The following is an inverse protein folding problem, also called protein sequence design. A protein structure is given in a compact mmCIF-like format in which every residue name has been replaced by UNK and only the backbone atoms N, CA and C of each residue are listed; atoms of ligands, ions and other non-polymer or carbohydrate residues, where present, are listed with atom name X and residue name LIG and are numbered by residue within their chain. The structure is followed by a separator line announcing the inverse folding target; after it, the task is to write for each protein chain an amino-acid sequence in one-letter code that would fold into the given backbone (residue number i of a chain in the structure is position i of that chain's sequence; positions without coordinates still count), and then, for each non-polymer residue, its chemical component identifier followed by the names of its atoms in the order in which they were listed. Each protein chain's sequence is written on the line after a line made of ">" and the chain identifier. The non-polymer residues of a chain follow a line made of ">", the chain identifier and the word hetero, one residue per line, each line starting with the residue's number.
data_IF_986483184678
#
_entry.id   IF_986483184678
#
_cell.length_a   1.000
_cell.length_b   1.000
_cell.length_c   1.000
_cell.angle_alpha   90.00
_cell.angle_beta   90.00
_cell.angle_gamma   90.00
#
_symmetry.space_group_name_H-M   'P 1'
#
loop_
_entity.id
_entity.type
_entity.pdbx_description
1 polymer ?
#
# COMPACT_ATOMS: atom_id res chain seq x y z
N UNK A 1 0.27 -18.25 -23.96
CA UNK A 1 -0.80 -17.74 -24.50
C UNK A 1 -0.84 -16.48 -22.76
N UNK A 2 -1.47 -16.46 -21.76
CA UNK A 2 -2.03 -15.54 -20.83
C UNK A 2 -0.73 -14.50 -20.29
N UNK A 3 0.46 -14.67 -20.35
CA UNK A 3 1.75 -13.70 -20.35
C UNK A 3 1.89 -12.89 -21.53
N UNK A 4 1.56 -13.36 -22.52
CA UNK A 4 2.01 -12.68 -23.69
C UNK A 4 -0.03 -12.11 -23.72
N UNK A 5 -0.44 -12.16 -23.67
CA UNK A 5 -1.71 -11.39 -23.43
C UNK A 5 -1.98 -10.41 -22.64
N UNK A 6 -1.22 -10.45 -21.39
CA UNK A 6 -1.16 -9.44 -20.34
C UNK A 6 -0.16 -8.52 -20.88
N UNK A 7 1.45 -8.90 -21.84
CA UNK A 7 2.55 -7.90 -22.31
C UNK A 7 1.11 -6.71 -23.13
N UNK A 8 0.55 -7.41 -23.88
CA UNK A 8 -0.27 -6.45 -24.79
C UNK A 8 -1.46 -5.75 -24.03
N UNK A 9 -2.00 -5.91 -23.12
CA UNK A 9 -2.64 -5.42 -22.42
C UNK A 9 -2.19 -4.22 -21.83
N UNK A 10 -0.42 -4.71 -21.15
CA UNK A 10 0.10 -3.46 -20.92
C UNK A 10 0.66 -2.57 -21.98
N UNK A 11 1.14 -3.23 -22.76
CA UNK A 11 1.47 -2.01 -24.00
C UNK A 11 0.74 -0.97 -24.25
N UNK A 12 -1.08 -1.50 -24.46
CA UNK A 12 -1.64 -0.49 -24.73
C UNK A 12 -1.84 0.04 -23.69
N UNK A 13 -2.06 -0.28 -22.80
CA UNK A 13 -2.27 0.94 -21.09
C UNK A 13 -1.04 2.21 -21.45
N UNK A 14 0.34 1.59 -21.81
CA UNK A 14 1.74 2.15 -22.13
C UNK A 14 1.25 3.82 -22.98
N UNK A 15 0.51 3.15 -23.95
CA UNK A 15 0.36 4.90 -24.91
C UNK A 15 -1.18 5.53 -24.73
N UNK A 16 -1.95 5.31 -23.75
CA UNK A 16 -3.39 5.58 -23.64
C UNK A 16 -2.74 6.85 -22.43
N UNK A 17 -3.68 7.76 -22.49
CA UNK A 17 -3.36 9.23 -21.75
C UNK A 17 -3.75 8.37 -19.98
N UNK A 18 -3.29 9.22 -19.11
CA UNK A 18 -3.74 8.87 -17.64
C UNK A 18 -5.59 9.04 -17.41
N UNK A 19 -5.78 10.03 -18.29
CA UNK A 19 -7.55 10.30 -17.83
C UNK A 19 -7.98 9.05 -18.42
N UNK A 20 -8.02 8.45 -19.72
CA UNK A 20 -8.31 7.50 -20.22
C UNK A 20 -8.61 5.75 -19.15
N UNK A 21 -7.22 6.11 -18.93
CA UNK A 21 -7.16 4.38 -18.40
C UNK A 21 -7.60 4.68 -16.88
N UNK A 22 -7.92 5.49 -16.26
CA UNK A 22 -8.22 5.88 -14.77
C UNK A 22 -9.82 5.55 -15.49
N UNK A 23 -10.73 6.16 -16.15
CA UNK A 23 -12.23 5.87 -16.75
C UNK A 23 -12.19 4.85 -16.89
N UNK A 24 -11.21 3.89 -18.32
CA UNK A 24 -11.20 2.29 -18.14
C UNK A 24 -11.40 1.80 -16.57
N UNK A 25 -10.29 1.95 -15.80
CA UNK A 25 -10.36 1.48 -14.39
C UNK A 25 -11.42 1.81 -13.34
N UNK A 26 -11.76 2.99 -13.61
CA UNK A 26 -12.91 3.45 -12.47
C UNK A 26 -14.26 2.40 -13.31
N UNK A 27 -15.03 2.33 -14.65
CA UNK A 27 -15.64 1.56 -14.81
C UNK A 27 -15.38 0.21 -14.48
N UNK A 28 -14.39 0.06 -15.15
CA UNK A 28 -14.21 -2.04 -14.62
C UNK A 28 -14.51 -2.46 -13.14
N UNK A 29 -14.09 -1.34 -12.34
CA UNK A 29 -14.08 -1.08 -10.64
C UNK A 29 -15.37 -1.24 -10.29
N UNK A 30 -16.75 -0.18 -10.58
CA UNK A 30 -18.20 -0.37 -10.89
C UNK A 30 -18.48 -1.64 -11.42
N UNK A 31 -18.11 -2.21 -12.38
CA UNK A 31 -18.96 -3.45 -13.27
C UNK A 31 -18.34 -4.63 -11.92
N UNK A 32 -17.32 -4.62 -11.53
CA UNK A 32 -16.67 -5.79 -10.46
C UNK A 32 -17.84 -5.94 -9.27
N UNK A 33 -17.59 -4.71 -8.87
CA UNK A 33 -18.77 -4.40 -7.69
C UNK A 33 -20.62 -4.94 -8.26
N UNK A 34 -21.08 -4.73 -9.32
CA UNK A 34 -22.50 -5.16 -9.65
C UNK A 34 -22.43 -5.64 -10.60
N UNK A 35 -21.17 -6.48 -10.47
CA UNK A 35 -21.58 -8.17 -11.23
C UNK A 35 -21.07 -9.20 -10.06
N UNK A 36 -20.10 -9.21 -9.13
CA UNK A 36 -19.50 -9.72 -8.18
C UNK A 36 -20.35 -9.65 -6.66
N UNK A 37 -20.61 -10.71 -6.24
CA UNK A 37 -21.67 -11.29 -4.88
C UNK A 37 -20.35 -11.08 -3.94
N UNK A 38 -19.49 -11.64 -4.11
CA UNK A 38 -18.35 -11.81 -3.13
C UNK A 38 -17.65 -10.73 -2.90
N UNK A 39 -17.48 -9.59 -4.19
CA UNK A 39 -16.84 -8.75 -4.15
C UNK A 39 -17.52 -7.89 -3.43
N UNK A 40 -18.57 -7.32 -3.62
CA UNK A 40 -19.22 -6.47 -2.84
C UNK A 40 -19.87 -6.92 -1.31
N UNK A 41 -19.90 -8.17 -0.92
CA UNK A 41 -20.12 -8.49 0.80
C UNK A 41 -18.22 -8.27 1.31
N UNK A 42 -17.03 -8.12 0.66
CA UNK A 42 -16.05 -8.13 1.18
C UNK A 42 -15.85 -6.53 1.26
N UNK A 43 -16.70 -5.69 0.16
CA UNK A 43 -16.48 -4.25 0.27
C UNK A 43 -17.61 -3.62 0.40
N UNK A 44 -18.65 -3.56 0.92
CA UNK A 44 -19.73 -2.51 1.11
C UNK A 44 -20.05 -2.78 2.69
N UNK A 45 -20.00 -3.50 3.47
CA UNK A 45 -20.15 -3.72 4.97
C UNK A 45 -18.83 -3.12 5.44
N UNK A 46 -17.55 -3.70 5.16
CA UNK A 46 -16.71 -2.55 5.60
C UNK A 46 -16.06 -0.87 5.20
N UNK A 47 -16.52 -0.44 4.33
CA UNK A 47 -16.51 0.87 3.66
C UNK A 47 -17.58 1.75 4.68
N UNK A 48 -18.74 1.06 4.26
CA UNK A 48 -19.97 1.39 5.34
C UNK A 48 -20.01 1.91 6.45
N UNK A 49 -19.41 1.06 7.22
CA UNK A 49 -18.86 0.96 8.76
C UNK A 49 -18.06 1.94 8.75
N UNK A 50 -16.97 2.36 8.18
CA UNK A 50 -15.95 3.53 8.56
C UNK A 50 -16.39 4.93 8.42
N UNK A 51 -17.18 4.85 7.15
CA UNK A 51 -17.80 6.23 6.91
C UNK A 51 -18.91 6.52 7.60
N UNK A 52 -19.75 5.86 8.02
CA UNK A 52 -20.87 5.75 8.97
C UNK A 52 -20.45 6.55 10.04
N UNK A 53 -19.22 5.45 11.06
CA UNK A 53 -18.74 5.89 12.38
C UNK A 53 -17.68 6.75 12.46
N UNK A 54 -17.60 7.72 11.23
CA UNK A 54 -16.82 8.84 11.13
C UNK A 54 -17.73 10.35 9.99
N UNK A 55 -18.48 9.85 10.10
CA UNK A 55 -20.10 11.28 9.82
C UNK A 55 -19.44 11.31 8.69
N UNK A 56 -18.63 10.63 7.42
CA UNK A 56 -18.05 10.98 6.23
C UNK A 56 -19.50 10.74 5.23
N UNK A 57 -19.28 11.59 4.10
CA UNK A 57 -20.42 10.76 3.01
C UNK A 57 -19.99 10.05 2.25
N UNK A 58 -21.34 8.72 2.20
CA UNK A 58 -21.33 7.95 1.52
C UNK A 58 -21.54 7.89 0.06
N UNK A 59 -20.03 7.31 -0.52
CA UNK A 59 -19.77 7.38 -2.18
C UNK A 59 -19.37 6.35 -2.70
N UNK A 60 -20.28 5.27 -2.62
CA UNK A 60 -20.23 3.75 -2.97
C UNK A 60 -19.70 3.63 -4.26
N UNK A 61 -19.87 4.26 -5.56
CA UNK A 61 -19.62 4.35 -6.56
C UNK A 61 -18.46 5.19 -7.22
N UNK A 62 -18.30 6.20 -6.64
CA UNK A 62 -16.89 6.98 -6.28
C UNK A 62 -15.27 6.01 -5.55
N UNK A 63 -16.03 4.73 -4.87
CA UNK A 63 -15.18 3.67 -4.01
C UNK A 63 -15.22 2.80 -4.88
N UNK A 64 -16.11 2.30 -5.55
CA UNK A 64 -15.92 1.16 -5.86
C UNK A 64 -14.97 1.48 -7.75
N UNK A 65 -15.13 2.53 -7.98
CA UNK A 65 -14.52 3.26 -9.17
C UNK A 65 -13.22 3.09 -9.18
N UNK A 66 -12.94 3.70 -7.63
CA UNK A 66 -11.67 4.18 -7.12
C UNK A 66 -10.58 2.82 -6.63
N UNK A 67 -11.36 1.67 -6.64
CA UNK A 67 -10.91 0.59 -6.93
C UNK A 67 -10.24 0.01 -7.87
N UNK A 68 -11.10 0.44 -8.79
CA UNK A 68 -10.52 -0.63 -10.51
C UNK A 68 -9.55 0.96 -10.95
N UNK A 69 -9.64 2.07 -10.30
CA UNK A 69 -8.40 2.91 -10.75
C UNK A 69 -7.26 2.30 -9.63
N UNK A 70 -7.15 2.11 -8.84
CA UNK A 70 -5.81 1.79 -8.22
C UNK A 70 -4.65 0.85 -9.09
N UNK A 71 -5.69 -0.02 -9.43
CA UNK A 71 -5.49 -1.27 -10.36
C UNK A 71 -4.35 -0.68 -11.65
N UNK A 72 -5.78 0.33 -12.74
CA UNK A 72 -5.16 0.89 -13.66
C UNK A 72 -3.57 1.91 -13.47
N UNK A 73 -4.03 2.33 -12.68
CA UNK A 73 -2.94 3.69 -12.13
C UNK A 73 -2.14 2.29 -11.98
N UNK A 74 -1.60 1.84 -11.19
CA UNK A 74 -0.66 1.21 -10.94
C UNK A 74 0.03 0.53 -12.10
N UNK A 75 -0.78 0.02 -13.13
CA UNK A 75 -0.05 -0.49 -14.13
C UNK A 75 0.51 0.42 -15.25
N UNK A 76 -0.28 1.50 -15.35
CA UNK A 76 -0.09 2.85 -16.20
C UNK A 76 1.55 3.67 -14.98
N UNK A 77 1.41 3.43 -14.33
CA UNK A 77 2.78 4.07 -13.67
C UNK A 77 4.27 2.85 -13.86
N UNK A 78 3.75 1.59 -14.14
CA UNK A 78 5.21 0.80 -14.29
C UNK A 78 5.31 1.12 -16.17
N UNK A 79 4.53 1.68 -16.60
CA UNK A 79 4.84 1.52 -17.95
C UNK A 79 5.20 3.15 -18.23
N UNK A 80 5.11 3.92 -17.47
CA UNK A 80 5.69 5.89 -18.09
C UNK A 80 5.53 6.66 -16.79
N UNK A 81 6.79 5.57 -15.80
CA UNK A 81 7.53 6.37 -14.72
C UNK A 81 7.96 7.62 -14.49
N UNK A 82 8.43 8.24 -15.68
CA UNK A 82 8.95 9.47 -16.12
C UNK A 82 7.61 10.44 -16.01
N UNK A 83 6.55 10.20 -16.70
CA UNK A 83 5.39 10.69 -16.56
C UNK A 83 4.61 10.98 -15.24
N UNK A 84 4.88 9.09 -14.92
CA UNK A 84 3.85 9.19 -13.45
C UNK A 84 4.46 10.40 -12.69
N UNK A 85 6.26 10.53 -12.07
CA UNK A 85 6.93 11.28 -11.73
C UNK A 85 6.53 12.88 -11.54
N UNK A 86 6.05 13.58 -12.69
CA UNK A 86 5.99 14.67 -13.45
C UNK A 86 4.77 15.07 -12.43
N UNK A 87 3.68 13.97 -12.46
CA UNK A 87 2.26 14.21 -12.32
C UNK A 87 2.07 14.48 -10.65
N UNK A 88 3.00 13.65 -9.83
CA UNK A 88 2.57 14.03 -8.30
C UNK A 88 3.41 15.63 -8.04
N UNK A 89 2.48 15.71 -6.90
CA UNK A 89 2.40 16.54 -6.42
C UNK A 89 3.07 16.13 -4.72
N UNK A 90 4.37 16.91 -4.21
CA UNK A 90 5.02 16.40 -3.03
C UNK A 90 4.98 17.14 -1.88
N UNK A 91 4.28 16.79 -1.00
CA UNK A 91 3.60 17.59 0.63
C UNK A 91 4.81 16.88 1.66
N UNK A 92 5.08 17.70 2.65
CA UNK A 92 6.23 17.26 3.86
C UNK A 92 7.55 16.85 3.33
N UNK A 93 7.97 16.96 2.22
CA UNK A 93 8.97 16.62 1.41
C UNK A 93 10.37 17.32 2.94
N UNK A 94 10.50 18.02 3.31
CA UNK A 94 11.32 18.43 4.48
C UNK A 94 11.47 17.82 5.68
N UNK A 95 10.38 17.09 6.28
CA UNK A 95 10.23 15.95 6.77
C UNK A 95 10.71 14.79 6.62
N UNK A 96 10.60 14.13 5.64
CA UNK A 96 11.22 13.14 5.09
C UNK A 96 13.10 12.69 4.88
N UNK A 97 13.28 14.26 4.01
CA UNK A 97 14.68 14.76 4.05
C UNK A 97 15.36 14.77 5.38
N UNK A 98 14.46 15.33 6.80
CA UNK A 98 15.23 15.32 7.68
C UNK A 98 15.20 14.03 8.39
N UNK A 99 14.25 13.20 8.17
CA UNK A 99 13.88 11.58 8.69
C UNK A 99 15.25 10.97 8.22
N UNK A 100 15.27 11.08 6.76
CA UNK A 100 16.59 10.12 6.03
C UNK A 100 18.45 10.92 6.93
N UNK A 101 18.18 12.18 6.90
CA UNK A 101 19.31 12.33 7.22
C UNK A 101 19.93 12.16 9.08
N UNK A 102 18.82 11.70 9.64
CA UNK A 102 19.35 11.10 11.10
C UNK A 102 20.40 9.95 10.91
N UNK A 103 20.29 9.44 9.78
CA UNK A 103 21.46 8.28 9.04
C UNK A 103 21.12 6.81 9.41
N UNK A 104 19.85 6.82 9.91
CA UNK A 104 19.32 5.60 10.43
C UNK A 104 18.58 4.81 9.55
N UNK A 105 18.44 5.43 8.54
CA UNK A 105 17.46 5.22 7.17
C UNK A 105 15.84 5.23 7.28
N UNK A 106 15.01 4.91 6.78
CA UNK A 106 13.93 5.16 6.49
C UNK A 106 12.76 4.03 6.51
N UNK A 107 11.88 4.09 7.74
CA UNK A 107 10.79 2.87 7.19
C UNK A 107 9.99 3.39 6.97
N UNK A 108 9.38 3.40 5.14
CA UNK A 108 8.57 4.10 4.60
C UNK A 108 7.13 2.87 4.80
N UNK A 109 6.58 3.35 5.18
CA UNK A 109 5.03 2.59 5.20
C UNK A 109 3.87 3.35 4.19
N UNK A 110 3.08 2.70 3.87
CA UNK A 110 1.96 2.98 2.79
C UNK A 110 0.64 2.10 2.64
N UNK A 111 -0.43 2.59 3.12
CA UNK A 111 -1.58 1.47 2.49
C UNK A 111 -1.95 1.49 1.46
N UNK A 112 -2.52 0.32 0.45
CA UNK A 112 -3.12 0.12 -0.42
C UNK A 112 -3.80 1.52 -0.82
N UNK A 113 -3.27 2.42 -1.33
CA UNK A 113 -4.65 3.46 -1.32
C UNK A 113 -4.34 4.52 -2.22
N UNK A 114 -5.13 4.91 -3.16
CA UNK A 114 -4.51 5.85 -4.30
C UNK A 114 -3.56 4.91 -5.17
N UNK A 115 -2.44 6.12 -5.65
CA UNK A 115 -1.60 5.95 -6.34
C UNK A 115 -0.06 5.39 -5.80
N UNK A 116 -0.75 3.98 -4.58
CA UNK A 116 0.78 3.76 -3.82
C UNK A 116 1.56 3.78 -4.00
N UNK A 117 1.68 3.16 -5.71
CA UNK A 117 2.93 2.61 -6.53
C UNK A 117 3.31 3.78 -6.73
N UNK A 118 3.54 5.22 -6.76
CA UNK A 118 4.26 6.17 -7.22
C UNK A 118 5.34 6.12 -5.87
N UNK A 119 4.72 6.21 -4.87
CA UNK A 119 5.68 6.35 -3.41
C UNK A 119 6.63 6.04 -3.56
N UNK A 120 7.25 4.88 -3.74
CA UNK A 120 8.55 4.55 -3.44
C UNK A 120 9.41 4.65 -5.44
N UNK A 121 8.91 4.68 -5.92
CA UNK A 121 9.21 5.51 -7.25
C UNK A 121 9.48 7.36 -7.07
N UNK A 122 9.23 7.78 -6.27
CA UNK A 122 9.58 9.41 -5.98
C UNK A 122 10.94 8.93 -4.87
N UNK A 123 10.79 8.19 -3.62
CA UNK A 123 11.87 7.76 -3.13
C UNK A 123 12.88 7.61 -3.23
N UNK A 124 12.80 6.32 -4.81
CA UNK A 124 14.31 6.31 -5.14
C UNK A 124 14.48 7.28 -5.99
N UNK A 125 14.16 8.35 -6.33
CA UNK A 125 15.02 9.21 -6.97
C UNK A 125 16.18 9.91 -5.71
N UNK A 126 15.79 10.23 -4.83
CA UNK A 126 16.72 10.63 -3.69
C UNK A 126 17.62 9.34 -3.15
N UNK A 127 17.32 8.37 -2.95
CA UNK A 127 17.31 7.76 -1.91
C UNK A 127 16.77 5.94 -2.46
N UNK A 128 18.15 4.72 -2.41
CA UNK A 128 17.96 3.38 -2.59
C UNK A 128 16.74 3.15 -1.55
N UNK A 129 16.08 1.89 -2.05
CA UNK A 129 14.80 1.32 -1.47
C UNK A 129 14.59 0.38 -1.37
N UNK A 130 14.61 -0.58 -0.51
CA UNK A 130 14.44 -1.84 -0.48
C UNK A 130 12.55 -2.12 -0.07
N UNK A 131 11.65 -3.27 -1.20
CA UNK A 131 9.97 -3.04 -0.66
C UNK A 131 10.06 -4.03 -0.47
N UNK A 132 9.18 -3.96 0.45
CA UNK A 132 8.40 -5.79 0.10
C UNK A 132 7.45 -6.07 -0.26
N UNK A 133 7.45 -7.28 -1.23
CA UNK A 133 6.25 -7.63 -1.92
C UNK A 133 6.24 -9.20 -1.69
N UNK A 134 4.78 -9.93 -1.65
CA UNK A 134 4.44 -11.41 -1.55
C UNK A 134 4.55 -11.55 -2.79
N UNK A 135 5.11 -12.45 -3.54
CA UNK A 135 5.62 -13.13 -4.77
C UNK A 135 3.94 -13.60 -5.07
N UNK A 136 3.67 -13.83 -6.39
CA UNK A 136 2.65 -14.13 -7.06
C UNK A 136 2.23 -15.72 -7.02
N UNK A 137 1.40 -16.14 -6.41
CA UNK A 137 1.16 -17.62 -6.87
C UNK A 137 1.51 -18.11 -8.02
N UNK A 138 1.61 -17.56 -9.25
CA UNK A 138 1.70 -18.05 -10.34
C UNK A 138 3.12 -17.11 -11.17
N UNK A 139 3.75 -17.96 -11.16
CA UNK A 139 5.22 -17.62 -11.78
C UNK A 139 5.43 -16.84 -12.55
N UNK A 140 4.64 -17.37 -13.76
CA UNK A 140 4.40 -15.78 -15.02
C UNK A 140 4.03 -14.61 -14.76
N UNK A 141 3.04 -14.23 -13.00
CA UNK A 141 2.41 -13.23 -12.95
C UNK A 141 3.91 -12.77 -12.05
N UNK A 142 4.56 -13.34 -11.67
CA UNK A 142 5.56 -12.59 -10.85
C UNK A 142 6.14 -12.04 -11.55
N UNK A 143 7.27 -12.28 -12.50
CA UNK A 143 7.69 -12.11 -13.77
C UNK A 143 7.13 -10.55 -14.42
N UNK A 144 6.08 -10.53 -14.83
CA UNK A 144 5.52 -9.30 -15.47
C UNK A 144 5.20 -8.27 -14.31
N UNK A 145 5.05 -8.22 -12.83
CA UNK A 145 5.04 -7.73 -12.02
C UNK A 145 6.61 -6.71 -11.47
N UNK A 146 7.40 -7.72 -11.83
CA UNK A 146 8.84 -7.59 -11.03
C UNK A 146 9.30 -6.45 -12.30
N UNK A 147 9.58 -7.45 -13.52
CA UNK A 147 9.47 -6.35 -14.51
C UNK A 147 9.00 -5.21 -14.48
N UNK A 148 7.51 -4.76 -14.23
CA UNK A 148 6.87 -3.78 -14.07
C UNK A 148 7.33 -2.72 -13.26
N UNK A 149 7.50 -2.89 -11.58
CA UNK A 149 8.21 -2.66 -11.03
C UNK A 149 9.68 -1.89 -10.84
N UNK A 150 10.61 -3.01 -11.51
CA UNK A 150 11.80 -2.83 -11.48
C UNK A 150 12.15 -1.38 -12.23
N UNK A 151 12.65 -0.58 -11.42
CA UNK A 151 13.03 1.05 -11.80
C UNK A 151 14.45 1.23 -10.84
N UNK A 152 15.54 2.01 -11.24
CA UNK A 152 16.45 2.75 -10.90
C UNK A 152 16.47 2.35 -8.89
N UNK A 153 17.38 2.34 -8.33
CA UNK A 153 17.64 2.30 -7.34
C UNK A 153 16.56 1.94 -6.21
N UNK A 154 15.41 1.07 -6.56
CA UNK A 154 14.30 0.24 -5.99
C UNK A 154 14.61 -1.56 -6.00
N UNK A 155 14.72 -1.97 -4.90
CA UNK A 155 14.91 -3.35 -4.77
C UNK A 155 13.73 -3.92 -4.31
N UNK A 156 13.13 -4.76 -4.65
CA UNK A 156 12.41 -6.16 -4.39
C UNK A 156 12.21 -7.04 -3.80
N UNK A 157 12.18 -7.40 -2.63
CA UNK A 157 12.13 -8.25 -1.48
C UNK A 157 11.10 -9.19 -1.40
N UNK A 158 11.21 -10.07 -0.79
CA UNK A 158 10.01 -11.20 -0.94
C UNK A 158 9.83 -11.15 0.49
N UNK A 159 8.20 -11.21 1.05
CA UNK A 159 7.50 -11.48 2.45
C UNK A 159 8.19 -12.90 2.81
N UNK A 160 9.60 -13.20 3.78
CA UNK A 160 9.84 -14.17 4.67
C UNK A 160 11.25 -13.81 4.68
N UNK A 161 11.91 -14.83 5.42
CA UNK A 161 13.45 -14.37 6.12
C UNK A 161 14.15 -13.52 5.49
N UNK A 162 14.26 -13.94 4.61
CA UNK A 162 15.45 -13.49 3.27
C UNK A 162 15.05 -12.56 3.01
N UNK A 163 14.19 -11.93 2.91
CA UNK A 163 13.70 -10.37 2.27
C UNK A 163 13.76 -9.41 4.11
N UNK A 164 13.19 -10.24 4.78
CA UNK A 164 13.40 -9.76 6.01
C UNK A 164 14.96 -8.96 6.44
N UNK A 165 15.54 -10.20 6.20
CA UNK A 165 17.07 -9.70 6.42
C UNK A 165 17.89 -8.81 5.25
N UNK A 166 17.28 -8.94 3.97
CA UNK A 166 17.61 -7.99 3.44
C UNK A 166 17.07 -6.50 3.63
N UNK A 167 16.02 -6.47 4.32
CA UNK A 167 15.87 -5.24 4.75
C UNK A 167 16.34 -4.21 5.90
N UNK A 168 16.76 -5.18 6.66
CA UNK A 168 17.52 -4.75 8.00
C UNK A 168 18.83 -4.67 7.63
N UNK A 169 19.29 -5.32 6.06
CA UNK A 169 20.91 -4.78 5.77
C UNK A 169 20.52 -3.36 5.46
N UNK A 170 19.26 -3.25 4.70
CA UNK A 170 19.44 -1.85 4.03
C UNK A 170 19.29 -0.63 4.87
N UNK A 171 18.42 -0.81 6.20
CA UNK A 171 18.60 0.24 7.02
C UNK A 171 19.69 0.58 7.61
N UNK A 172 20.65 -0.59 7.85
CA UNK A 172 21.93 -0.64 8.41
C UNK A 172 23.00 0.06 7.26
N UNK A 173 22.56 0.22 6.10
CA UNK A 173 23.20 1.02 5.43
C UNK A 173 22.55 2.40 4.95
N UNK A 174 21.63 2.99 6.03
CA UNK A 174 20.81 3.89 6.01
C UNK A 174 20.18 4.17 4.64
N UNK A 175 19.72 3.10 4.24
CA UNK A 175 18.70 3.25 3.29
C UNK A 175 16.80 3.19 3.52
N UNK A 176 16.44 3.58 2.87
CA UNK A 176 15.00 3.35 2.95
C UNK A 176 14.39 2.15 2.79
N UNK A 177 13.36 1.48 3.62
CA UNK A 177 12.50 0.51 3.37
C UNK A 177 10.93 0.49 3.21
N UNK A 178 10.34 0.01 2.41
CA UNK A 178 8.70 0.23 2.24
C UNK A 178 8.29 -1.22 2.72
N UNK A 179 7.03 -0.92 3.25
CA UNK A 179 6.32 -2.05 3.69
C UNK A 179 4.56 -1.10 3.21
N UNK A 180 4.10 -2.12 2.96
CA UNK A 180 2.72 -2.01 2.99
C UNK A 180 1.78 -2.98 4.21
N UNK A 181 1.66 -2.07 5.17
CA UNK A 181 0.98 -2.60 7.03
C UNK A 181 -0.18 -3.25 6.69
N UNK A 182 -1.15 -2.91 5.93
CA UNK A 182 -2.67 -3.35 5.48
C UNK A 182 -3.00 -4.20 5.48
N UNK A 183 -2.17 -5.41 4.92
CA UNK A 183 -2.81 -6.89 4.91
C UNK A 183 -2.67 -7.86 5.83
N UNK A 184 -3.05 -8.70 6.29
CA UNK A 184 -3.18 -10.13 7.03
C UNK A 184 -1.65 -10.91 7.03
N UNK A 185 -0.78 -10.68 7.93
CA UNK A 185 -0.14 -11.50 7.80
C UNK A 185 -0.10 -13.72 7.72
N UNK A 186 0.99 -14.37 7.83
CA UNK A 186 0.66 -15.98 7.90
C UNK A 186 0.44 -15.90 9.33
N UNK A 187 -0.01 -16.82 9.47
CA UNK A 187 -0.16 -17.42 10.97
C UNK A 187 1.28 -17.65 11.86
N UNK A 188 1.13 -16.99 13.02
CA UNK A 188 2.14 -16.77 13.98
C UNK A 188 3.37 -15.33 13.52
N UNK A 189 2.60 -14.54 12.98
CA UNK A 189 3.54 -13.71 12.52
C UNK A 189 2.76 -12.07 12.79
N UNK A 190 2.06 -12.20 13.49
CA UNK A 190 0.81 -11.00 13.48
C UNK A 190 -0.04 -11.05 15.20
N UNK A 191 -0.46 -10.34 15.62
CA UNK A 191 -1.30 -9.88 16.67
C UNK A 191 -2.66 -9.68 16.27
N UNK A 192 -3.66 -10.16 17.16
CA UNK A 192 -5.07 -9.16 17.19
C UNK A 192 -5.22 -8.15 18.01
N UNK A 193 -5.80 -7.10 17.31
CA UNK A 193 -5.35 -5.95 17.56
C UNK A 193 -6.30 -5.11 17.00
N UNK A 194 -7.44 -3.87 16.98
CA UNK A 194 -8.31 -3.39 17.27
C UNK A 194 -7.67 -2.77 15.57
N UNK A 195 -8.55 -2.68 14.47
CA UNK A 195 -8.54 -2.05 12.98
C UNK A 195 -10.12 -1.49 12.54
N UNK A 196 -10.14 -0.41 13.07
CA UNK A 196 -11.96 0.36 13.06
C UNK A 196 -12.69 -0.09 13.85
N UNK A 197 -11.95 -0.63 15.22
CA UNK A 197 -12.99 -0.61 16.46
C UNK A 197 -13.31 -2.67 16.01
N UNK A 198 -12.66 -3.28 15.04
CA UNK A 198 -12.76 -4.91 15.11
C UNK A 198 -11.22 -5.09 15.35
N UNK A 199 -11.31 -6.49 15.82
CA UNK A 199 -10.12 -7.27 15.89
C UNK A 199 -9.94 -7.65 14.40
N UNK A 200 -8.87 -7.32 14.08
CA UNK A 200 -7.82 -7.54 12.80
C UNK A 200 -6.29 -8.20 12.77
N UNK A 201 -6.38 -9.26 12.50
CA UNK A 201 -4.79 -9.94 12.47
C UNK A 201 -3.76 -8.59 12.09
N UNK A 202 -2.65 -8.62 12.41
CA UNK A 202 -1.85 -7.40 12.46
C UNK A 202 -0.12 -7.96 12.58
N UNK A 203 0.56 -7.26 11.66
CA UNK A 203 1.90 -7.82 11.81
C UNK A 203 2.61 -6.73 12.45
N UNK A 204 3.49 -6.77 13.99
CA UNK A 204 4.49 -5.96 14.13
C UNK A 204 5.94 -5.60 13.52
N UNK A 205 5.63 -6.51 12.34
CA UNK A 205 7.33 -6.35 11.77
C UNK A 205 7.65 -4.99 10.96
N UNK A 206 6.97 -4.07 10.67
CA UNK A 206 7.30 -2.01 10.68
C UNK A 206 8.22 -1.92 11.88
N UNK A 207 7.56 -2.12 13.16
CA UNK A 207 7.71 -1.39 15.13
C UNK A 207 9.36 -2.70 15.04
N UNK A 208 9.34 -3.65 14.68
CA UNK A 208 10.28 -4.29 15.04
C UNK A 208 11.78 -3.92 14.25
N UNK A 209 11.45 -3.83 12.91
CA UNK A 209 12.29 -3.31 11.98
C UNK A 209 13.00 -1.63 12.47
N UNK A 210 12.00 -0.86 12.83
CA UNK A 210 12.34 0.64 13.14
C UNK A 210 12.95 0.81 14.71
N UNK A 211 12.43 -0.35 15.23
CA UNK A 211 13.26 -0.13 16.41
C UNK A 211 14.71 -0.59 16.96
N UNK A 212 14.45 -1.79 16.36
CA UNK A 212 16.14 -2.21 16.04
C UNK A 212 17.46 -1.25 15.87
N UNK A 213 16.88 -0.53 14.88
CA UNK A 213 18.22 0.52 13.89
C UNK A 213 17.97 2.10 14.94
N UNK A 214 16.69 1.85 15.52
CA UNK A 214 16.29 3.48 15.54
C UNK A 214 15.99 4.21 15.01
N UNK A 215 15.13 3.62 13.69
CA UNK A 215 15.20 4.19 12.21
C UNK A 215 13.98 4.86 12.01
N UNK A 216 13.94 6.40 11.81
CA UNK A 216 12.37 6.96 11.96
C UNK A 216 11.07 6.38 10.67
N UNK A 217 10.19 6.07 11.18
CA UNK A 217 8.74 5.45 10.54
C UNK A 217 8.37 7.18 10.05
N UNK A 218 7.97 7.01 8.74
CA UNK A 218 6.68 7.47 8.10
C UNK A 218 6.13 7.04 7.21
N UNK A 219 4.66 7.11 7.41
CA UNK A 219 3.02 7.30 6.77
C UNK A 219 3.24 7.50 5.71
N UNK A 220 3.33 7.38 4.11
CA UNK A 220 2.81 8.10 3.24
C UNK A 220 1.39 7.93 2.30
N UNK A 221 0.63 8.16 2.20
CA UNK A 221 -0.52 8.33 1.25
C UNK A 221 0.02 9.21 0.03
N UNK A 222 -0.76 8.69 -1.40
CA UNK A 222 -0.86 9.35 -2.60
C UNK A 222 -2.34 9.11 -3.40
N UNK A 223 -2.80 10.00 -3.00
CA UNK A 223 -4.05 10.41 -3.21
C UNK A 223 -4.33 10.96 -4.18
N UNK A 224 -5.31 10.47 -5.04
CA UNK A 224 -5.36 10.86 -6.65
C UNK A 224 -6.25 11.94 -6.58
N UNK A 225 -5.45 13.42 -6.94
CA UNK A 225 -6.08 14.97 -7.17
C UNK A 225 -7.22 14.85 -8.38
N UNK A 226 -7.60 13.79 -9.30
CA UNK A 226 -8.45 13.69 -9.89
C UNK A 226 -8.17 13.23 -11.85
N UNK A 227 -9.00 13.03 -12.25
CA UNK A 227 -8.83 12.26 -13.15
C UNK A 227 -7.71 12.70 -14.46
N UNK A 228 -6.94 12.15 -14.73
CA UNK A 228 -5.62 12.55 -15.27
C UNK A 228 -4.86 13.59 -14.61
N UNK A 229 -4.91 13.83 -13.63
CA UNK A 229 -4.12 14.98 -12.69
C UNK A 229 -3.19 14.36 -11.94
N UNK A 230 -2.74 13.03 -11.71
CA UNK A 230 -1.84 12.86 -11.47
C UNK A 230 -2.16 12.64 -10.01
N UNK A 231 -1.04 12.44 -8.63
CA UNK A 231 -0.88 11.90 -7.37
C UNK A 231 -0.53 13.57 -6.56
N UNK A 232 -1.27 13.67 -5.28
CA UNK A 232 -0.70 13.99 -4.09
C UNK A 232 -0.43 13.27 -2.77
N UNK A 233 1.06 13.29 -2.93
CA UNK A 233 1.79 12.38 -1.92
C UNK A 233 2.19 13.17 -0.88
N UNK A 234 1.56 12.42 0.00
CA UNK A 234 1.53 13.57 1.47
C UNK A 234 2.56 12.32 2.86
N UNK A 235 3.18 13.01 3.61
CA UNK A 235 4.05 12.30 4.27
C UNK A 235 3.73 12.39 6.01
N UNK A 236 3.70 11.57 6.68
CA UNK A 236 3.66 11.75 8.17
C UNK A 236 4.64 11.35 9.11
N UNK A 237 5.40 11.55 9.67
CA UNK A 237 6.42 11.16 10.62
C UNK A 237 5.53 10.73 11.85
N UNK A 238 5.66 9.45 11.75
CA UNK A 238 5.18 8.66 13.12
C UNK A 238 5.82 8.72 14.29
N UNK A 239 5.46 8.65 15.78
CA UNK A 239 5.76 8.32 16.94
C UNK A 239 7.11 6.99 16.79
N UNK A 240 7.85 6.80 17.69
CA UNK A 240 8.26 5.64 18.14
C UNK A 240 7.50 4.57 17.98
N UNK A 241 7.64 3.28 17.82
CA UNK A 241 6.18 2.39 18.01
C UNK A 241 6.75 1.83 19.07
N UNK A 242 6.28 1.47 20.27
CA UNK A 242 6.56 0.38 21.52
C UNK A 242 6.97 -0.94 20.99
N UNK A 243 8.23 -1.22 22.17
CA UNK A 243 8.33 -2.37 22.04
C UNK A 243 8.30 -3.68 22.50
N UNK A 244 6.66 -3.49 22.99
CA UNK A 244 5.85 -4.27 23.37
C UNK A 244 5.03 -4.58 21.79
N UNK A 245 5.11 -5.59 21.21
CA UNK A 245 4.31 -6.01 20.03
C UNK A 245 2.79 -5.99 19.71
N UNK A 246 2.01 -5.78 21.20
CA UNK A 246 0.95 -5.63 20.90
C UNK A 246 0.28 -4.58 20.74
N UNK A 247 1.17 -3.47 22.01
CA UNK A 247 0.78 -2.01 21.89
C UNK A 247 1.27 -1.81 20.10
N UNK A 248 2.44 -2.08 19.68
CA UNK A 248 3.05 -1.71 18.41
C UNK A 248 2.41 -1.76 17.30
N UNK A 249 1.61 -3.08 17.13
CA UNK A 249 0.39 -3.46 16.14
C UNK A 249 -0.33 -2.85 16.31
N UNK A 250 -1.23 -2.13 17.68
CA UNK A 250 -2.44 -0.86 17.86
C UNK A 250 -2.27 0.34 17.20
N UNK A 251 -1.33 0.67 17.71
CA UNK A 251 -0.07 1.75 16.67
C UNK A 251 -0.32 1.89 15.37
N UNK A 252 0.26 0.90 15.05
CA UNK A 252 0.55 0.77 13.65
C UNK A 252 -0.93 0.76 12.83
N UNK A 253 -1.96 0.27 13.29
CA UNK A 253 -3.70 -0.02 13.13
C UNK A 253 -4.19 1.66 12.60
N UNK A 254 -3.80 2.19 14.28
CA UNK A 254 -4.44 4.30 14.64
C UNK A 254 -3.63 4.60 13.44
N UNK A 255 -2.50 4.10 13.13
CA UNK A 255 -1.58 5.04 12.00
C UNK A 255 -2.18 5.17 10.36
N UNK A 256 -2.57 3.33 10.23
CA UNK A 256 -3.50 3.52 8.83
C UNK A 256 -4.62 3.65 8.86
N UNK A 257 -5.43 3.72 9.83
CA UNK A 257 -6.69 4.22 10.27
C UNK A 257 -6.54 5.85 9.38
N UNK A 258 -5.84 6.84 10.25
CA UNK A 258 -5.87 7.93 10.26
C UNK A 258 -5.27 8.09 8.50
N UNK A 259 -4.31 7.02 7.85
CA UNK A 259 -4.06 7.43 6.75
C UNK A 259 -5.09 7.43 5.36
N UNK A 260 -6.19 5.94 6.00
CA UNK A 260 -6.87 5.39 5.26
C UNK A 260 -8.26 6.91 5.17
N UNK A 261 -8.60 7.31 6.47
CA UNK A 261 -9.37 8.74 6.05
C UNK A 261 -9.27 9.58 5.65
N UNK A 262 -7.55 10.29 5.59
CA UNK A 262 -7.17 11.08 4.02
C UNK A 262 -8.07 10.85 3.38
N UNK A 263 -8.38 9.87 2.40
CA UNK A 263 -8.96 9.48 1.17
C UNK A 263 -9.69 8.10 1.50
N UNK A 264 -10.79 7.62 2.09
CA UNK A 264 -11.73 6.93 2.29
C UNK A 264 -11.86 5.94 1.34
N UNK A 265 -12.44 6.67 0.30
CA UNK A 265 -12.78 6.38 -1.07
C UNK A 265 -11.89 5.44 -2.18
N UNK A 266 -10.66 5.83 -1.66
CA UNK A 266 -9.45 5.49 -2.73
C UNK A 266 -8.62 4.18 -1.66
N UNK A 267 -9.22 3.78 -0.86
CA UNK A 267 -8.53 2.79 -0.25
C UNK A 267 -9.44 1.51 -0.80
N UNK A 268 -8.65 -0.02 -1.31
CA UNK A 268 -9.06 -1.51 -1.28
C UNK A 268 -10.00 -2.08 -0.36
N UNK A 269 -10.97 -1.68 -0.27
CA UNK A 269 -12.17 -2.00 0.55
C UNK A 269 -12.61 -3.63 0.43
N UNK A 270 -12.37 -4.04 -0.92
CA UNK A 270 -12.36 -5.87 -1.35
C UNK A 270 -11.64 -6.70 -0.62
N UNK A 271 -10.57 -5.90 -0.14
CA UNK A 271 -9.58 -6.89 0.59
C UNK A 271 -9.98 -6.90 2.38
N UNK A 272 -10.20 -8.40 2.47
CA UNK A 272 -10.78 -9.48 3.85
C UNK A 272 -9.77 -8.87 4.77
N UNK A 273 -9.46 -7.59 5.44
CA UNK A 273 -9.29 -7.27 6.64
C UNK A 273 -8.76 -8.28 7.56
N UNK A 274 -10.30 -8.47 7.89
CA UNK A 274 -10.69 -9.42 8.67
C UNK A 274 -10.95 -10.71 8.67
N UNK A 275 -10.17 -10.86 8.05
CA UNK A 275 -9.74 -12.42 7.75
C UNK A 275 -9.16 -13.31 9.02
N UNK A 276 -9.66 -14.46 9.43
CA UNK A 276 -8.37 -15.44 10.07
C UNK A 276 -7.59 -16.00 9.03
N UNK A 277 -6.35 -15.78 8.97
CA UNK A 277 -5.12 -16.68 8.34
C UNK A 277 -4.81 -17.72 9.39
N UNK A 278 -5.12 -19.05 8.43
CA UNK A 278 -4.54 -19.98 8.65
C UNK A 278 -3.09 -20.06 9.31
N UNK A 279 -3.37 -21.29 10.82
CA UNK A 279 -2.22 -20.92 12.11
C UNK A 279 -2.21 -19.85 12.67
N UNK A 280 -3.18 -18.61 12.96
CA UNK A 280 -3.03 -17.97 13.68
C UNK A 280 -4.48 -18.66 14.79
N UNK A 281 -4.09 -18.10 16.43
CA UNK A 281 -5.12 -17.92 17.50
C UNK A 281 -6.46 -17.54 16.65
N UNK A 282 -7.28 -17.67 17.35
CA UNK A 282 -8.75 -17.16 17.39
C UNK A 282 -8.82 -15.64 17.77
N UNK A 283 -8.98 -15.39 17.00
CA UNK A 283 -9.24 -13.72 17.54
C UNK A 283 -10.32 -13.48 18.68
N UNK A 284 -9.84 -12.52 19.78
CA UNK A 284 -10.68 -12.75 20.99
C UNK A 284 -12.24 -12.28 21.17
N UNK A 285 -12.44 -13.31 21.59
CA UNK A 285 -14.34 -13.10 21.78
C UNK A 285 -14.89 -11.79 22.28
N UNK A 286 -15.72 -10.67 21.47
CA UNK A 286 -15.95 -10.09 21.84
C UNK A 286 -17.12 -9.96 23.04
#
# INVERSE_FOLDING_TARGET
>A
MRKLLLKLILTAIAVLPLFLVQVIGGVLGILAYVGSKQYRSLFRPQYEAVVKSHHLPLQIWSAAAASGQLFSDSLWIWRNPKKALSLVEVQDWKLVEAAINEGHGLVMLTPHLGGFEIIPRVLAQHFPATILYRPSRQEWLNEVVEEGRAYPNMHFVPTNLHGVRQMTRALTRGEAIGILPDQVPSGGEGVWVPFFGRPAYTTPLPARLANRNNTPVVMFTAKRKGLGQGWLMQAKRLAPFSDDSIIAAAELNTAIEHAILAAPNQFIWSYNRYKHPSGAELPPSN
#
